data_IF_970124955891
#
_entry.id   IF_970124955891
#
_cell.length_a   1.000
_cell.length_b   1.000
_cell.length_c   1.000
_cell.angle_alpha   90.00
_cell.angle_beta   90.00
_cell.angle_gamma   90.00
#
_symmetry.space_group_name_H-M   'P 1'
#
loop_
_entity.id
_entity.type
_entity.pdbx_description
1 polymer ?
#
# COMPACT_ATOMS: atom_id res chain seq x y z
N UNK A 1 -8.47 0.67 -2.78
CA UNK A 1 -10.02 -0.18 -2.05
C UNK A 1 -9.36 -0.98 -0.71
N UNK A 2 -8.11 -1.10 -0.46
CA UNK A 2 -8.12 -2.03 1.02
C UNK A 2 -8.07 -0.80 2.33
N UNK A 3 -7.25 0.53 2.05
CA UNK A 3 -7.96 1.32 3.15
C UNK A 3 -9.42 1.81 3.08
N UNK A 4 -10.00 1.88 2.00
CA UNK A 4 -11.49 1.87 2.39
C UNK A 4 -12.33 0.86 3.29
N UNK A 5 -11.48 -0.31 2.64
CA UNK A 5 -12.49 -1.40 3.68
C UNK A 5 -12.13 -1.50 5.24
N UNK A 6 -10.36 -0.80 5.58
CA UNK A 6 -10.19 -1.37 6.62
C UNK A 6 -10.83 0.07 7.39
N UNK A 7 -10.41 1.16 6.73
CA UNK A 7 -11.62 2.46 7.97
C UNK A 7 -13.20 2.28 7.75
N UNK A 8 -13.98 1.75 6.92
CA UNK A 8 -14.78 1.35 7.31
C UNK A 8 -15.08 -0.13 7.94
N UNK A 9 -14.41 -0.75 8.51
CA UNK A 9 -14.12 -1.90 9.21
C UNK A 9 -13.60 -1.15 10.75
N UNK A 10 -12.95 -0.20 11.14
CA UNK A 10 -12.59 0.46 12.56
C UNK A 10 -13.63 1.63 12.67
N UNK A 11 -14.65 1.92 11.87
CA UNK A 11 -15.90 2.21 11.75
C UNK A 11 -17.08 1.56 12.09
N UNK A 12 -17.05 0.12 12.35
CA UNK A 12 -17.92 -0.80 12.72
C UNK A 12 -17.88 -0.70 14.28
N UNK A 13 -16.96 -0.50 14.92
CA UNK A 13 -16.84 -0.40 16.45
C UNK A 13 -17.51 0.80 16.85
N UNK A 14 -17.57 1.77 16.54
CA UNK A 14 -18.25 3.34 17.28
C UNK A 14 -19.97 3.09 16.65
N UNK A 15 -20.13 2.60 15.76
CA UNK A 15 -21.51 2.33 15.24
C UNK A 15 -21.85 1.18 16.00
N UNK A 16 -21.91 -0.16 16.03
CA UNK A 16 -21.95 -1.16 16.82
C UNK A 16 -22.26 -0.67 18.42
N UNK A 17 -21.09 0.03 19.03
CA UNK A 17 -21.38 0.81 20.40
C UNK A 17 -23.24 1.53 20.11
N UNK A 18 -22.81 2.53 19.62
CA UNK A 18 -24.18 3.43 19.14
C UNK A 18 -25.35 2.22 19.09
N UNK A 19 -25.53 1.48 18.52
CA UNK A 19 -26.36 0.68 18.06
C UNK A 19 -27.24 0.04 19.60
N UNK A 20 -25.99 -0.95 20.26
CA UNK A 20 -26.32 -1.32 21.28
C UNK A 20 -26.68 -0.44 22.50
N UNK A 21 -26.32 0.60 22.57
CA UNK A 21 -26.78 1.65 23.67
C UNK A 21 -28.16 2.07 23.28
N UNK A 22 -28.47 2.60 21.93
CA UNK A 22 -29.88 2.55 21.97
C UNK A 22 -30.89 1.31 21.66
N UNK A 23 -30.57 0.03 21.70
CA UNK A 23 -31.25 -1.07 21.89
C UNK A 23 -31.30 -1.56 23.52
N UNK A 24 -30.46 -0.66 24.58
CA UNK A 24 -30.57 -0.96 26.09
C UNK A 24 -31.93 -0.19 26.11
N UNK A 25 -31.50 1.31 25.65
CA UNK A 25 -32.87 2.47 26.06
C UNK A 25 -34.45 2.11 25.18
N UNK A 26 -34.44 0.83 24.54
CA UNK A 26 -35.58 0.17 24.06
C UNK A 26 -35.97 0.81 22.30
N UNK A 27 -35.02 1.07 22.28
CA UNK A 27 -35.68 2.04 20.68
C UNK A 27 -34.30 1.25 19.62
N UNK A 28 -35.09 0.21 19.08
CA UNK A 28 -34.48 -0.68 18.19
C UNK A 28 -33.89 -0.21 17.08
N UNK A 29 -35.08 0.53 16.63
CA UNK A 29 -35.25 1.32 15.43
C UNK A 29 -33.79 2.51 14.75
N UNK A 30 -34.07 3.46 16.59
CA UNK A 30 -33.26 3.98 16.71
C UNK A 30 -31.29 4.32 16.10
N UNK A 31 -31.64 3.25 17.16
CA UNK A 31 -29.89 2.12 16.82
C UNK A 31 -29.66 1.80 15.83
N UNK A 32 -30.69 1.45 14.90
CA UNK A 32 -30.45 0.81 13.44
C UNK A 32 -29.89 2.10 12.49
N UNK A 33 -31.38 3.23 12.89
CA UNK A 33 -30.95 4.61 12.18
C UNK A 33 -29.70 5.25 12.75
N UNK A 34 -29.10 5.39 13.77
CA UNK A 34 -27.72 5.25 14.02
C UNK A 34 -26.83 5.16 13.57
N UNK A 35 -26.51 3.39 13.50
CA UNK A 35 -26.01 2.68 12.92
C UNK A 35 -25.39 3.01 11.20
N UNK A 36 -26.68 3.11 10.45
CA UNK A 36 -26.89 3.32 9.21
C UNK A 36 -26.17 4.89 9.07
N UNK A 37 -26.75 6.16 9.59
CA UNK A 37 -25.67 7.25 9.61
C UNK A 37 -24.63 7.26 10.19
N UNK A 38 -23.79 6.55 10.84
CA UNK A 38 -22.51 6.77 11.21
C UNK A 38 -21.78 6.26 10.48
N UNK A 39 -22.38 5.07 9.38
CA UNK A 39 -21.73 4.43 8.15
C UNK A 39 -22.12 5.48 7.33
N UNK A 40 -23.05 5.83 7.31
CA UNK A 40 -23.09 6.34 5.63
C UNK A 40 -22.41 7.69 5.44
N UNK A 41 -22.24 8.39 6.75
CA UNK A 41 -21.28 9.68 7.26
C UNK A 41 -19.75 9.26 6.93
N UNK A 42 -19.16 8.16 7.55
CA UNK A 42 -17.81 7.59 7.26
C UNK A 42 -17.65 7.41 5.95
N UNK A 43 -18.43 6.81 4.55
CA UNK A 43 -18.33 6.58 3.42
C UNK A 43 -18.31 7.44 2.74
N UNK A 44 -19.21 8.66 3.05
CA UNK A 44 -19.72 9.64 2.73
C UNK A 44 -17.97 10.77 2.84
N UNK A 45 -17.33 10.77 3.66
CA UNK A 45 -16.58 11.83 3.88
C UNK A 45 -15.17 10.95 2.99
N UNK A 46 -15.53 9.55 3.35
CA UNK A 46 -13.94 8.81 2.51
C UNK A 46 -14.18 8.83 1.08
N UNK A 47 -15.20 9.00 0.58
CA UNK A 47 -15.67 8.77 -1.05
C UNK A 47 -15.42 10.48 -1.32
N UNK A 48 -15.60 11.38 -0.76
CA UNK A 48 -15.05 12.60 -1.09
C UNK A 48 -13.62 13.09 -0.68
N UNK A 49 -12.97 12.44 0.22
CA UNK A 49 -11.38 12.79 -0.09
C UNK A 49 -10.95 12.09 -0.91
N UNK A 50 -11.47 10.44 -1.61
CA UNK A 50 -10.94 10.10 -2.89
C UNK A 50 -11.05 10.79 -3.80
N UNK A 51 -11.98 11.31 -4.41
CA UNK A 51 -12.64 12.24 -5.25
C UNK A 51 -11.69 13.21 -5.57
N UNK A 52 -11.39 13.53 -4.29
CA UNK A 52 -10.37 15.07 -4.59
C UNK A 52 -8.98 14.43 -4.34
N UNK A 53 -8.50 13.49 -3.55
CA UNK A 53 -7.01 13.31 -3.63
C UNK A 53 -6.59 12.08 -4.75
N UNK A 54 -7.50 11.55 -5.57
CA UNK A 54 -7.18 10.96 -6.86
C UNK A 54 -6.76 12.43 -7.92
N UNK A 55 -7.20 13.31 -8.38
CA UNK A 55 -6.64 14.06 -9.10
C UNK A 55 -5.55 15.04 -8.91
N UNK A 56 -5.28 14.83 -7.50
CA UNK A 56 -3.86 15.54 -6.67
C UNK A 56 -3.45 15.01 -6.89
N UNK A 57 -3.52 13.39 -6.67
CA UNK A 57 -1.95 12.15 -7.00
C UNK A 57 -2.12 12.56 -7.87
N UNK A 58 -2.41 12.48 -9.39
CA UNK A 58 -2.49 12.23 -10.55
C UNK A 58 -1.55 13.19 -11.41
N UNK A 59 -2.08 14.60 -10.66
CA UNK A 59 -1.33 15.53 -10.90
C UNK A 59 0.04 16.06 -10.77
N UNK A 60 0.04 15.83 -9.71
CA UNK A 60 1.62 15.66 -8.88
C UNK A 60 2.06 13.98 -9.57
N UNK A 61 2.04 13.18 -9.52
CA UNK A 61 2.84 12.38 -10.40
C UNK A 61 2.51 12.00 -11.25
N UNK A 62 2.34 12.60 -12.65
CA UNK A 62 2.01 12.53 -13.69
C UNK A 62 1.48 11.83 -14.52
N UNK A 63 0.63 11.10 -13.26
CA UNK A 63 -0.17 9.69 -13.96
C UNK A 63 0.81 8.31 -14.85
N UNK A 64 2.18 8.63 -14.49
CA UNK A 64 3.05 7.66 -14.43
C UNK A 64 3.48 6.73 -13.01
N UNK A 65 3.28 5.54 -13.16
CA UNK A 65 4.05 4.41 -11.59
C UNK A 65 5.06 4.38 -12.71
N UNK A 66 6.66 4.51 -12.15
CA UNK A 66 7.22 4.06 -12.40
C UNK A 66 8.70 3.16 -11.51
N UNK A 67 8.94 1.99 -11.70
CA UNK A 67 9.33 1.67 -10.82
C UNK A 67 10.89 0.70 -11.18
N UNK A 68 11.39 1.15 -10.48
CA UNK A 68 12.76 0.81 -10.49
C UNK A 68 13.08 -0.71 -9.86
N UNK A 69 13.80 -1.39 -10.52
CA UNK A 69 13.92 -2.85 -9.75
C UNK A 69 16.05 -2.27 -9.89
N UNK A 70 16.28 -2.27 -8.57
CA UNK A 70 18.15 -2.40 -8.24
C UNK A 70 18.36 -3.97 -7.71
N UNK A 71 19.02 -4.97 -8.03
CA UNK A 71 19.53 -5.79 -7.70
C UNK A 71 20.89 -6.13 -7.74
N UNK A 72 20.97 -6.44 -6.67
CA UNK A 72 22.21 -7.17 -5.77
C UNK A 72 22.74 -8.51 -5.73
N UNK A 73 23.76 -8.43 -5.05
CA UNK A 73 24.38 -10.17 -4.49
C UNK A 73 23.72 -10.80 -3.79
N UNK A 74 22.55 -9.68 -2.73
CA UNK A 74 21.98 -10.08 -1.37
C UNK A 74 20.92 -9.98 -1.69
N UNK A 75 19.71 -9.39 -2.70
CA UNK A 75 18.44 -9.57 -2.99
C UNK A 75 18.19 -8.04 -4.00
N UNK A 76 17.07 -8.12 -4.34
CA UNK A 76 16.34 -6.92 -5.21
C UNK A 76 15.42 -5.85 -4.66
N UNK A 77 15.89 -5.16 -4.41
CA UNK A 77 15.12 -3.84 -4.19
C UNK A 77 13.78 -3.48 -5.71
N UNK A 78 12.51 -3.37 -4.71
CA UNK A 78 11.47 -2.24 -5.44
C UNK A 78 11.72 -1.03 -4.92
N UNK A 79 11.89 -0.01 -5.85
CA UNK A 79 12.26 1.05 -5.63
C UNK A 79 11.10 1.37 -6.60
N UNK A 80 10.26 2.12 -6.06
CA UNK A 80 9.06 3.36 -6.47
C UNK A 80 10.05 4.42 -7.43
N UNK A 81 10.29 3.84 -8.37
CA UNK A 81 11.18 4.89 -9.04
C UNK A 81 10.38 6.58 -8.70
N UNK A 82 11.33 7.87 -8.13
CA UNK A 82 10.83 9.16 -7.95
C UNK A 82 10.54 9.36 -9.49
N UNK A 83 9.21 9.53 -9.82
CA UNK A 83 9.38 10.64 -10.72
C UNK A 83 9.07 11.86 -9.93
N UNK A 84 9.58 13.27 -10.78
CA UNK A 84 10.05 14.21 -10.25
C UNK A 84 8.75 14.61 -9.18
N UNK A 85 7.49 14.01 -9.11
CA UNK A 85 6.97 14.32 -7.93
C UNK A 85 7.21 13.59 -6.36
N UNK A 86 8.17 12.45 -6.34
CA UNK A 86 7.94 11.32 -5.36
C UNK A 86 9.24 12.32 -4.29
N UNK A 87 10.93 13.16 -4.73
CA UNK A 87 11.46 13.79 -3.85
C UNK A 87 10.59 14.81 -3.64
N UNK A 88 9.89 15.22 -4.90
CA UNK A 88 8.95 16.88 -4.10
C UNK A 88 7.64 16.41 -3.10
N UNK A 89 7.23 15.08 -3.22
CA UNK A 89 6.18 14.59 -1.85
C UNK A 89 7.06 14.39 -0.71
N UNK A 90 8.10 13.74 -0.76
CA UNK A 90 9.22 13.11 0.21
C UNK A 90 9.41 14.33 1.14
N UNK A 91 9.78 15.59 0.60
CA UNK A 91 10.33 17.03 1.03
C UNK A 91 8.79 17.33 1.78
N UNK A 92 7.58 17.67 0.62
CA UNK A 92 6.67 18.18 1.45
C UNK A 92 5.87 17.33 2.78
N UNK A 93 6.54 15.81 2.95
CA UNK A 93 6.35 15.13 3.50
C UNK A 93 6.96 15.49 5.17
N UNK A 94 8.37 15.32 5.02
CA UNK A 94 9.21 15.95 6.08
C UNK A 94 8.78 17.50 6.66
N UNK A 95 8.38 18.58 5.77
CA UNK A 95 7.94 19.60 6.03
C UNK A 95 6.23 19.70 6.90
N UNK A 96 5.70 18.97 6.59
CA UNK A 96 4.37 19.05 7.22
C UNK A 96 4.89 18.24 8.43
N UNK A 97 5.61 16.91 7.87
CA UNK A 97 5.65 16.50 9.61
C UNK A 97 6.09 17.46 10.86
N UNK A 98 7.37 18.31 10.33
CA UNK A 98 7.87 19.29 10.84
C UNK A 98 6.98 20.68 11.40
N UNK A 99 5.91 20.85 10.72
CA UNK A 99 5.28 22.00 10.60
C UNK A 99 4.02 21.65 11.66
N UNK A 100 3.79 20.34 11.65
CA UNK A 100 2.81 19.35 12.03
C UNK A 100 3.20 19.49 14.24
N UNK A 101 4.34 19.15 14.40
CA UNK A 101 5.13 19.17 15.46
C UNK A 101 4.78 20.06 15.90
N UNK A 102 5.84 21.02 14.91
CA UNK A 102 5.68 22.74 15.42
C UNK A 102 4.86 23.85 15.88
N UNK A 103 3.52 23.01 15.50
CA UNK A 103 2.11 23.61 15.97
C UNK A 103 1.29 23.30 16.39
N UNK A 104 1.50 22.13 16.99
CA UNK A 104 1.63 21.22 18.03
C UNK A 104 0.20 20.21 17.36
N UNK A 105 0.48 20.33 16.20
CA UNK A 105 -1.06 19.32 15.57
C UNK A 105 -0.37 18.19 15.29
N UNK A 106 -0.38 17.11 16.21
CA UNK A 106 -0.10 15.59 16.20
C UNK A 106 -0.83 14.98 15.16
N UNK A 107 -2.16 15.49 14.37
CA UNK A 107 -3.02 14.52 13.50
C UNK A 107 -2.02 14.92 12.12
N UNK A 108 -1.56 16.48 12.03
CA UNK A 108 -0.98 16.89 10.58
C UNK A 108 0.42 16.40 10.68
N UNK A 109 1.18 16.20 12.00
CA UNK A 109 2.51 15.25 11.59
C UNK A 109 2.27 14.07 11.50
N UNK A 110 1.30 12.92 12.03
CA UNK A 110 1.15 11.67 12.05
C UNK A 110 0.59 11.30 10.50
N UNK A 111 -0.30 11.83 9.80
CA UNK A 111 -0.42 11.95 8.47
C UNK A 111 1.12 12.22 7.61
N UNK A 112 1.75 12.99 7.76
CA UNK A 112 3.05 13.21 6.94
C UNK A 112 4.24 12.62 7.57
N UNK A 113 4.05 11.82 8.69
CA UNK A 113 4.97 10.26 8.75
C UNK A 113 4.25 9.42 7.93
N UNK A 114 3.17 9.11 8.10
CA UNK A 114 2.47 7.94 7.48
C UNK A 114 2.89 7.85 5.54
N UNK A 115 2.64 9.27 5.52
CA UNK A 115 3.17 9.98 3.44
C UNK A 115 4.56 9.03 3.81
N UNK A 116 5.95 9.44 4.80
CA UNK A 116 7.05 8.86 4.46
C UNK A 116 7.08 7.87 4.61
N UNK A 117 6.20 6.92 5.52
CA UNK A 117 6.48 5.36 5.81
C UNK A 117 6.84 4.42 4.27
N UNK A 118 6.49 4.86 2.99
CA UNK A 118 6.63 4.79 1.87
C UNK A 118 7.77 4.03 2.01
N UNK A 119 7.45 2.21 1.75
CA UNK A 119 8.54 1.15 1.42
C UNK A 119 9.16 1.49 0.65
N UNK A 120 10.47 1.40 0.00
CA UNK A 120 10.70 0.47 -0.51
C UNK A 120 11.08 -0.96 -0.15
N UNK A 121 10.56 -1.93 -1.11
CA UNK A 121 10.77 -3.17 -0.94
C UNK A 121 11.46 -3.69 -0.98
N UNK A 122 12.32 -4.52 0.44
CA UNK A 122 14.22 -4.51 -0.25
C UNK A 122 13.34 -6.67 0.03
N UNK A 123 13.52 -7.69 -1.20
CA UNK A 123 13.47 -8.86 -0.94
C UNK A 123 15.04 -9.53 -1.53
N UNK A 124 15.63 -9.89 0.20
CA UNK A 124 16.48 -10.69 -0.17
C UNK A 124 16.83 -12.14 -0.24
N UNK A 125 17.48 -12.62 -1.60
CA UNK A 125 17.28 -13.49 -1.86
C UNK A 125 17.15 -14.85 -0.90
N UNK A 126 18.15 -14.85 -0.12
CA UNK A 126 18.05 -15.86 1.10
C UNK A 126 16.58 -16.52 1.43
N UNK A 127 15.90 -15.15 1.94
CA UNK A 127 14.71 -15.68 1.97
C UNK A 127 13.47 -15.95 1.55
N UNK A 128 13.89 -16.45 0.25
CA UNK A 128 12.77 -16.50 -0.99
C UNK A 128 12.41 -17.91 -1.05
N UNK A 129 11.08 -18.32 -0.47
CA UNK A 129 10.46 -19.59 -0.36
C UNK A 129 9.75 -20.12 -1.69
N UNK A 130 9.17 -19.08 -2.73
CA UNK A 130 8.50 -19.46 -3.99
C UNK A 130 8.80 -18.08 -5.01
N UNK A 131 9.17 -19.06 -6.10
CA UNK A 131 9.39 -17.99 -7.51
C UNK A 131 8.22 -18.41 -8.54
N UNK A 132 7.32 -17.81 -8.82
CA UNK A 132 6.25 -17.89 -10.10
C UNK A 132 6.57 -17.22 -10.54
N UNK A 133 6.79 -18.02 -11.86
CA UNK A 133 7.17 -17.01 -13.46
C UNK A 133 5.74 -16.96 -14.91
N UNK A 134 5.43 -15.59 -14.52
CA UNK A 134 4.32 -15.72 -15.79
C UNK A 134 4.87 -15.46 -17.03
N UNK A 135 5.09 -16.05 -17.74
CA UNK A 135 5.41 -15.72 -19.41
C UNK A 135 5.09 -15.11 -19.86
N UNK A 136 3.85 -15.03 -20.58
CA UNK A 136 2.40 -14.61 -20.52
C UNK A 136 2.42 -12.98 -20.49
N UNK A 137 2.61 -13.03 -18.99
CA UNK A 137 2.66 -11.44 -18.39
C UNK A 137 4.54 -10.81 -18.35
N UNK A 138 5.43 -11.65 -18.89
CA UNK A 138 6.60 -11.18 -18.20
C UNK A 138 6.73 -10.50 -17.34
N UNK A 139 6.13 -11.51 -15.84
CA UNK A 139 6.44 -10.54 -14.50
C UNK A 139 6.77 -11.87 -14.22
N UNK A 140 7.57 -11.78 -12.91
CA UNK A 140 8.30 -12.94 -12.08
C UNK A 140 8.12 -12.30 -10.62
N UNK A 141 7.24 -13.20 -10.14
CA UNK A 141 6.78 -13.03 -8.84
C UNK A 141 7.36 -14.04 -7.59
N UNK A 142 8.26 -13.36 -6.75
CA UNK A 142 9.03 -13.66 -5.62
C UNK A 142 7.64 -13.51 -4.24
N UNK A 143 8.01 -14.52 -3.45
CA UNK A 143 7.37 -15.06 -2.38
C UNK A 143 8.36 -15.45 -1.65
N UNK A 144 8.75 -14.01 -0.47
CA UNK A 144 9.85 -14.43 0.47
C UNK A 144 8.83 -15.05 1.76
N UNK A 145 9.68 -15.92 2.85
CA UNK A 145 9.18 -16.52 4.00
C UNK A 145 8.46 -15.31 5.10
N UNK A 146 8.70 -14.53 5.07
CA UNK A 146 7.73 -13.46 5.97
C UNK A 146 6.77 -12.66 4.67
N UNK A 147 6.27 -13.53 3.76
CA UNK A 147 4.97 -13.07 2.80
C UNK A 147 5.23 -11.80 2.72
N UNK A 148 6.94 -11.27 2.13
CA UNK A 148 6.38 -10.21 1.67
C UNK A 148 6.44 -11.06 -0.43
N UNK A 149 5.98 -10.14 -0.98
CA UNK A 149 5.40 -10.23 -2.38
C UNK A 149 6.23 -8.98 -3.36
N UNK A 150 7.46 -9.72 -4.04
CA UNK A 150 7.96 -8.61 -4.80
C UNK A 150 7.48 -9.08 -6.19
N UNK A 151 6.80 -8.15 -7.24
CA UNK A 151 6.46 -8.33 -8.59
C UNK A 151 7.41 -7.44 -9.77
N UNK A 152 8.41 -8.48 -10.23
CA UNK A 152 9.35 -7.74 -11.26
C UNK A 152 8.51 -7.64 -12.87
N UNK A 153 8.68 -7.00 -13.16
CA UNK A 153 8.62 -6.34 -14.49
C UNK A 153 9.85 -6.28 -15.19
N UNK A 154 9.57 -7.08 -16.82
CA UNK A 154 10.60 -7.19 -17.57
C UNK A 154 9.88 -7.00 -18.83
N UNK A 155 11.04 -6.09 -19.86
CA UNK A 155 10.94 -6.24 -21.08
C UNK A 155 11.26 -7.75 -21.28
N UNK A 156 10.32 -7.66 -22.91
CA UNK A 156 10.65 -9.10 -23.53
C UNK A 156 12.30 -9.94 -23.73
N UNK A 157 13.08 -9.09 -24.07
CA UNK A 157 14.04 -9.28 -24.65
C UNK A 157 14.87 -9.90 -23.44
N UNK A 158 14.70 -9.08 -22.11
CA UNK A 158 15.37 -9.39 -20.68
C UNK A 158 14.95 -10.81 -20.12
N UNK A 159 13.15 -11.15 -20.21
CA UNK A 159 13.29 -11.60 -19.57
C UNK A 159 13.73 -13.03 -19.15
N UNK A 160 14.17 -13.88 -20.56
CA UNK A 160 14.69 -14.97 -19.57
C UNK A 160 16.18 -14.99 -19.07
N UNK A 161 17.06 -13.64 -19.25
CA UNK A 161 18.12 -13.67 -18.48
C UNK A 161 18.00 -12.97 -17.06
N UNK A 162 16.66 -12.75 -17.05
CA UNK A 162 16.66 -11.71 -15.69
C UNK A 162 15.92 -13.20 -14.68
N UNK A 163 15.09 -13.80 -15.53
CA UNK A 163 14.37 -15.21 -14.98
C UNK A 163 15.68 -16.12 -14.55
N UNK A 164 16.43 -16.38 -15.18
CA UNK A 164 17.66 -17.31 -14.90
C UNK A 164 18.45 -16.74 -14.51
N UNK A 165 18.88 -15.67 -13.69
CA UNK A 165 19.95 -15.40 -12.76
C UNK A 165 19.07 -14.95 -11.84
N UNK A 166 17.62 -14.69 -11.64
CA UNK A 166 16.91 -14.86 -10.56
C UNK A 166 16.92 -16.40 -9.55
N UNK A 167 16.56 -17.42 -10.43
CA UNK A 167 16.83 -18.79 -10.69
C UNK A 167 17.90 -19.00 -9.79
N UNK A 168 19.44 -18.78 -10.02
CA UNK A 168 20.55 -19.09 -9.67
C UNK A 168 20.62 -18.17 -8.39
N UNK A 169 20.35 -16.99 -8.47
CA UNK A 169 20.18 -16.34 -6.71
C UNK A 169 19.54 -16.79 -5.78
N UNK A 170 18.70 -17.12 -5.91
CA UNK A 170 17.67 -17.80 -5.37
C UNK A 170 17.96 -19.21 -4.76
N UNK A 171 17.40 -19.37 -3.04
CA UNK A 171 18.14 -20.33 -2.27
C UNK A 171 17.55 -21.92 -3.63
N UNK A 172 18.12 -22.86 -3.75
CA UNK A 172 17.48 -24.09 -4.12
C UNK A 172 16.36 -24.83 -3.46
N UNK A 173 15.86 -24.66 -2.74
CA UNK A 173 14.91 -25.58 -1.75
C UNK A 173 13.54 -24.39 -2.34
N UNK A 174 13.88 -23.50 -3.25
CA UNK A 174 12.56 -22.81 -3.74
C UNK A 174 11.83 -22.79 -4.32
N UNK A 175 10.36 -23.01 -4.45
CA UNK A 175 9.35 -23.84 -5.07
C UNK A 175 9.32 -22.95 -6.51
N UNK A 176 9.54 -23.47 -7.59
CA UNK A 176 9.64 -22.73 -8.96
C UNK A 176 8.20 -23.24 -9.76
N UNK A 177 7.83 -22.18 -10.10
CA UNK A 177 6.28 -22.11 -10.97
C UNK A 177 6.27 -21.88 -11.94
N UNK A 178 5.97 -22.66 -13.00
CA UNK A 178 6.25 -21.51 -14.59
C UNK A 178 4.57 -21.69 -14.81
N UNK A 179 3.87 -20.64 -15.34
CA UNK A 179 2.38 -20.33 -15.58
C UNK A 179 2.44 -19.32 -16.75
#
# INVERSE_FOLDING_TARGET
>A
MMLLKITLLAALMPALLLLVIETLEGSFMRGLQAFGQVYAIVAGIMLCLMIIAYPIYVLMSGGRYSILFEMDDKGIDHIEMPSRGVKRLDLMARVGFLAGLASGNPSAAGASLLALSRKSMHTPFKRVRKVVVYERKRVIKLIARNMTRNLIYTQAADFKLITDLLLERCPKGAIVIRR
#
